data_IF_980006630257
#
_entry.id   IF_980006630257
#
_cell.length_a   1.000
_cell.length_b   1.000
_cell.length_c   1.000
_cell.angle_alpha   90.00
_cell.angle_beta   90.00
_cell.angle_gamma   90.00
#
_symmetry.space_group_name_H-M   'P 1'
#
loop_
_entity.id
_entity.type
_entity.pdbx_description
1 polymer ?
#
# COMPACT_ATOMS: atom_id res chain seq x y z
N UNK A 1 -18.91 -14.65 -4.88
CA UNK A 1 -20.16 -14.00 -4.34
C UNK A 1 -19.69 -12.58 -4.17
N UNK A 2 -19.43 -11.67 -4.94
CA UNK A 2 -18.84 -10.48 -4.54
C UNK A 2 -19.31 -9.71 -5.72
N UNK A 3 -20.16 -9.52 -6.67
CA UNK A 3 -21.03 -9.19 -7.93
C UNK A 3 -22.00 -8.95 -7.54
N UNK A 4 -22.87 -9.57 -6.42
CA UNK A 4 -24.19 -9.37 -6.63
C UNK A 4 -24.73 -8.91 -5.27
N UNK A 5 -25.04 -9.34 -4.05
CA UNK A 5 -25.52 -8.69 -2.97
C UNK A 5 -24.49 -8.04 -2.06
N UNK A 6 -23.58 -8.11 -2.03
CA UNK A 6 -22.14 -7.30 -1.45
C UNK A 6 -22.22 -5.63 -2.02
N UNK A 7 -22.21 -5.42 -3.59
CA UNK A 7 -22.60 -4.11 -4.42
C UNK A 7 -23.84 -3.48 -3.74
N UNK A 8 -25.25 -4.37 -4.18
CA UNK A 8 -26.21 -3.72 -3.41
C UNK A 8 -26.50 -3.40 -2.06
N UNK A 9 -25.78 -3.40 -1.47
CA UNK A 9 -25.92 -3.28 -0.05
C UNK A 9 -24.45 -1.99 0.61
N UNK A 10 -24.10 -1.73 -0.41
CA UNK A 10 -23.06 -0.72 -0.67
C UNK A 10 -21.88 -0.86 0.14
N UNK A 11 -21.45 -2.04 -0.17
CA UNK A 11 -19.91 -2.64 -0.41
C UNK A 11 -18.88 -2.53 -1.10
N UNK A 12 -18.23 -1.93 -0.85
CA UNK A 12 -16.66 -1.40 -2.04
C UNK A 12 -16.00 -2.95 -2.25
N UNK A 13 -16.39 -3.54 -3.69
CA UNK A 13 -16.09 -4.58 -4.04
C UNK A 13 -14.09 -4.40 -4.15
N UNK A 14 -13.56 -5.43 -2.94
CA UNK A 14 -12.49 -5.64 -2.90
C UNK A 14 -11.44 -6.42 -4.02
N UNK A 15 -12.34 -7.20 -4.98
CA UNK A 15 -11.95 -7.98 -6.05
C UNK A 15 -12.36 -7.05 -7.82
N UNK A 16 -10.70 -6.77 -8.06
CA UNK A 16 -10.87 -6.39 -9.77
C UNK A 16 -11.58 -6.77 -10.83
N UNK A 17 -12.24 -8.16 -10.33
CA UNK A 17 -13.13 -8.57 -11.65
C UNK A 17 -14.88 -7.38 -11.44
N UNK A 18 -14.86 -6.80 -10.48
CA UNK A 18 -15.87 -6.23 -10.55
C UNK A 18 -15.67 -5.18 -10.94
N UNK A 19 -14.89 -4.50 -11.08
CA UNK A 19 -13.70 -3.28 -11.00
C UNK A 19 -14.45 -2.96 -12.68
N UNK A 20 -14.33 -3.80 -13.74
CA UNK A 20 -14.41 -4.04 -15.22
C UNK A 20 -15.85 -3.76 -15.69
N UNK A 21 -16.86 -3.94 -14.24
CA UNK A 21 -18.46 -4.00 -14.41
C UNK A 21 -19.17 -2.19 -14.94
N UNK A 22 -19.39 -2.26 -16.39
CA UNK A 22 -19.91 -0.47 -16.25
C UNK A 22 -21.07 -0.31 -15.42
N UNK A 23 -21.88 -1.33 -15.33
CA UNK A 23 -22.99 -0.95 -13.88
C UNK A 23 -22.44 -0.83 -12.47
N UNK A 24 -21.85 -1.47 -12.35
CA UNK A 24 -20.68 -1.23 -11.09
C UNK A 24 -20.11 0.20 -10.78
N UNK A 25 -19.22 -0.16 -11.95
CA UNK A 25 -18.58 1.43 -12.22
C UNK A 25 -18.99 2.84 -12.11
N UNK A 26 -20.51 2.88 -13.11
CA UNK A 26 -21.29 3.65 -13.46
C UNK A 26 -21.88 4.01 -11.99
N UNK A 27 -22.57 3.30 -11.02
CA UNK A 27 -23.21 3.04 -9.60
C UNK A 27 -22.15 3.16 -8.56
N UNK A 28 -21.01 3.38 -8.61
CA UNK A 28 -20.01 4.41 -7.97
C UNK A 28 -19.50 5.39 -8.35
N UNK A 29 -19.65 5.95 -9.40
CA UNK A 29 -19.70 7.17 -10.11
C UNK A 29 -18.59 7.13 -11.04
N UNK A 30 -17.66 6.15 -11.41
CA UNK A 30 -16.97 6.16 -12.11
C UNK A 30 -15.65 6.17 -11.07
N UNK A 31 -15.74 6.02 -10.01
CA UNK A 31 -14.62 5.74 -8.82
C UNK A 31 -13.76 4.61 -9.62
N UNK A 32 -14.37 3.67 -9.54
CA UNK A 32 -12.45 2.26 -9.65
C UNK A 32 -12.07 2.26 -11.37
N UNK A 33 -12.95 2.94 -12.58
CA UNK A 33 -11.99 3.06 -13.57
C UNK A 33 -11.11 4.41 -13.34
N UNK A 34 -11.30 5.51 -12.34
CA UNK A 34 -10.75 7.04 -12.70
C UNK A 34 -9.81 6.18 -10.88
N UNK A 35 -10.20 5.55 -10.32
CA UNK A 35 -8.36 5.24 -9.57
C UNK A 35 -7.51 3.80 -9.16
N UNK A 36 -8.22 3.05 -10.76
CA UNK A 36 -7.57 1.83 -11.10
C UNK A 36 -5.83 2.00 -10.77
N UNK A 37 -5.56 3.16 -11.76
CA UNK A 37 -3.63 3.28 -11.35
C UNK A 37 -3.33 3.34 -10.55
N UNK A 38 -3.64 4.02 -9.94
CA UNK A 38 -3.55 4.40 -8.09
C UNK A 38 -3.80 3.24 -7.75
N UNK A 39 -4.63 2.19 -7.72
CA UNK A 39 -4.78 1.43 -7.34
C UNK A 39 -4.07 0.00 -7.17
N UNK A 40 -3.86 -0.02 -8.66
CA UNK A 40 -3.06 -0.86 -9.09
C UNK A 40 -0.97 -0.94 -8.53
N UNK A 41 -1.22 0.46 -8.99
CA UNK A 41 0.43 0.99 -8.24
C UNK A 41 0.22 1.23 -6.48
N UNK A 42 -0.59 0.59 -5.57
CA UNK A 42 -0.79 0.78 -4.48
C UNK A 42 -0.30 -0.37 -3.86
N UNK A 43 0.84 -0.34 -2.51
CA UNK A 43 1.38 -1.04 -1.72
C UNK A 43 0.59 -1.64 -0.94
N UNK A 44 0.32 -2.98 -0.73
CA UNK A 44 -0.11 -3.68 0.51
C UNK A 44 0.20 -3.31 2.07
N UNK A 45 0.33 -2.68 3.01
CA UNK A 45 1.12 -2.65 4.21
C UNK A 45 1.43 -3.72 4.36
N UNK A 46 2.91 -4.62 4.76
CA UNK A 46 3.31 -5.50 5.36
C UNK A 46 2.61 -5.76 6.57
N UNK A 47 2.22 -7.15 6.94
CA UNK A 47 1.82 -7.66 8.72
C UNK A 47 2.48 -8.12 9.44
N UNK A 48 4.20 -8.26 9.22
CA UNK A 48 5.25 -8.70 10.04
C UNK A 48 5.05 -7.73 11.31
N UNK A 49 5.64 -8.43 12.00
CA UNK A 49 6.28 -7.54 13.78
C UNK A 49 7.27 -7.13 13.37
N UNK A 50 7.40 -5.74 13.45
CA UNK A 50 8.25 -4.48 12.88
C UNK A 50 8.06 -3.67 11.61
N UNK A 51 6.88 -4.25 11.35
CA UNK A 51 6.62 -3.16 10.16
C UNK A 51 6.73 -1.57 10.36
N UNK A 52 6.16 -1.13 11.90
CA UNK A 52 5.84 -0.08 12.75
C UNK A 52 6.99 0.67 12.94
N UNK A 53 8.21 0.17 13.37
CA UNK A 53 9.11 0.78 13.55
C UNK A 53 9.85 0.78 12.38
N UNK A 54 9.72 0.40 11.58
CA UNK A 54 10.14 0.64 9.80
C UNK A 54 9.90 2.06 9.17
N UNK A 55 8.06 2.14 9.39
CA UNK A 55 7.05 3.22 8.75
C UNK A 55 7.88 4.28 9.82
N UNK A 56 8.01 4.47 10.72
CA UNK A 56 8.26 5.42 11.44
C UNK A 56 10.00 6.02 10.78
N UNK A 57 10.77 5.10 11.27
CA UNK A 57 12.27 5.25 10.95
C UNK A 57 12.53 5.66 9.84
N UNK A 58 11.74 5.04 8.70
CA UNK A 58 11.69 5.65 7.16
C UNK A 58 11.24 7.08 6.65
N UNK A 59 9.94 7.27 7.66
CA UNK A 59 9.77 8.50 7.47
C UNK A 59 10.37 9.50 7.88
N UNK A 60 11.24 9.48 9.58
CA UNK A 60 12.33 10.14 9.34
C UNK A 60 13.23 10.65 8.32
N UNK A 61 13.45 9.40 8.29
CA UNK A 61 14.53 9.11 6.82
C UNK A 61 14.56 10.13 5.75
N UNK A 62 12.86 9.93 5.34
CA UNK A 62 12.82 10.70 4.09
C UNK A 62 12.93 12.53 4.58
N UNK A 63 12.26 12.47 5.77
CA UNK A 63 11.93 13.80 6.27
C UNK A 63 13.46 15.01 6.02
N UNK A 64 14.23 14.03 6.69
CA UNK A 64 15.75 14.25 6.79
C UNK A 64 16.31 15.09 5.66
N UNK A 65 15.79 13.64 4.45
CA UNK A 65 16.84 13.54 3.28
C UNK A 65 15.85 15.02 2.47
N UNK A 66 14.78 15.14 2.53
CA UNK A 66 14.46 16.25 1.78
C UNK A 66 14.72 17.97 2.02
N UNK A 67 14.88 17.81 3.95
CA UNK A 67 15.49 19.17 4.73
C UNK A 67 16.98 19.64 4.28
N UNK A 68 17.66 18.80 4.26
CA UNK A 68 19.04 18.73 4.47
C UNK A 68 19.24 18.32 2.89
N UNK A 69 18.77 18.49 1.44
CA UNK A 69 18.80 17.86 0.35
C UNK A 69 19.43 17.11 -0.10
N UNK A 70 19.48 15.93 0.80
CA UNK A 70 20.57 14.83 0.23
C UNK A 70 20.43 14.06 -0.88
N UNK A 71 21.27 13.64 -1.42
CA UNK A 71 21.00 12.79 -3.00
C UNK A 71 20.05 11.90 -2.74
N UNK A 72 19.24 11.67 -3.78
CA UNK A 72 17.75 10.64 -3.82
C UNK A 72 18.37 9.22 -3.47
N UNK A 73 19.22 8.41 -3.97
CA UNK A 73 19.92 7.82 -4.23
C UNK A 73 20.30 7.39 -2.85
N UNK A 74 20.74 7.70 -1.75
CA UNK A 74 20.93 7.40 -0.80
C UNK A 74 20.12 7.40 0.21
N UNK A 75 18.92 8.40 0.15
CA UNK A 75 17.91 7.96 0.85
C UNK A 75 17.10 6.73 0.36
N UNK A 76 16.83 6.31 -0.70
CA UNK A 76 16.32 5.02 -1.37
C UNK A 76 17.28 3.78 -1.00
N UNK A 77 18.91 3.63 -0.51
CA UNK A 77 19.55 3.09 -0.44
C UNK A 77 19.00 2.77 1.53
N UNK A 78 18.74 3.90 1.85
CA UNK A 78 18.96 3.66 3.66
C UNK A 78 17.51 3.03 3.56
N UNK A 79 16.44 3.79 2.86
CA UNK A 79 15.23 3.32 3.24
C UNK A 79 14.97 1.43 2.92
N UNK A 80 15.69 0.90 2.16
CA UNK A 80 15.95 -0.57 1.66
C UNK A 80 16.41 -1.12 2.57
N UNK A 81 17.55 -0.72 3.27
CA UNK A 81 18.50 -1.41 4.52
C UNK A 81 17.50 -1.58 5.52
N UNK A 82 16.73 -0.10 6.12
CA UNK A 82 15.74 -0.14 7.06
C UNK A 82 14.73 -1.08 6.83
N UNK A 83 14.32 -1.30 5.72
CA UNK A 83 12.92 -2.39 5.59
C UNK A 83 13.32 -3.70 5.81
N UNK A 84 14.89 -3.95 4.99
CA UNK A 84 15.39 -5.30 5.52
C UNK A 84 15.95 -5.74 6.50
N UNK A 85 15.96 -4.95 7.83
CA UNK A 85 16.27 -5.25 9.28
C UNK A 85 14.96 -4.83 9.68
N UNK A 86 13.92 -4.93 9.46
CA UNK A 86 12.46 -4.68 9.66
C UNK A 86 12.00 -6.60 10.22
N UNK A 87 12.67 -7.12 9.14
CA UNK A 87 12.24 -8.23 9.52
C UNK A 87 13.24 -9.16 10.90
N UNK A 88 11.98 -10.05 11.59
CA UNK A 88 12.58 -10.78 12.29
C UNK A 88 14.08 -11.92 12.20
N UNK A 89 14.99 -11.37 12.83
CA UNK A 89 16.21 -12.48 12.24
C UNK A 89 15.59 -14.44 12.16
N UNK A 90 16.11 -14.45 11.25
CA UNK A 90 15.95 -16.59 11.21
C UNK A 90 15.89 -17.07 12.67
N UNK A 91 15.20 -17.42 13.65
CA UNK A 91 14.50 -18.27 14.40
C UNK A 91 14.33 -17.58 15.55
N UNK A 92 13.68 -16.58 15.59
CA UNK A 92 13.16 -15.54 16.51
C UNK A 92 11.03 -16.15 16.97
N UNK A 93 11.06 -16.67 15.71
CA UNK A 93 9.64 -17.17 15.77
C UNK A 93 9.14 -18.12 16.78
N UNK A 94 9.19 -18.33 18.05
CA UNK A 94 8.46 -18.95 19.01
C UNK A 94 7.29 -19.27 19.73
#
# INVERSE_FOLDING_TARGET
VQCGPYAAAGGQPGHAAAWDDAAVNAAAGNFYMNTRATLEGSWVRPRHDGYMAFQQAASDRINLGLAEKHHAGRVVADLNRLFLESFPAPGAAG
#
